data_IF_676005117484
#
_entry.id   IF_676005117484
#
_cell.length_a   1.000
_cell.length_b   1.000
_cell.length_c   1.000
_cell.angle_alpha   90.00
_cell.angle_beta   90.00
_cell.angle_gamma   90.00
#
_symmetry.space_group_name_H-M   'P 1'
#
loop_
_entity.id
_entity.type
_entity.pdbx_description
1 polymer ?
#
# COMPACT_ATOMS: atom_id res chain seq x y z
N UNK A 1 13.96 18.24 6.29
CA UNK A 1 13.79 17.13 4.87
C UNK A 1 14.94 16.07 5.10
N UNK A 2 15.80 15.96 4.60
CA UNK A 2 17.15 15.27 4.83
C UNK A 2 16.78 13.75 5.67
N UNK A 3 16.80 14.30 7.16
CA UNK A 3 16.80 13.73 8.09
C UNK A 3 15.74 13.07 8.55
N UNK A 4 14.55 13.83 8.13
CA UNK A 4 13.07 13.34 8.26
C UNK A 4 12.75 12.51 7.25
N UNK A 5 13.50 12.37 5.97
CA UNK A 5 12.56 12.00 5.27
C UNK A 5 13.84 10.49 5.16
N UNK A 6 15.16 10.37 5.87
CA UNK A 6 16.01 9.86 6.22
C UNK A 6 15.39 8.43 7.57
N UNK A 7 14.55 8.95 8.38
CA UNK A 7 13.87 8.44 8.89
C UNK A 7 12.55 7.21 8.74
N UNK A 8 12.10 8.39 8.05
CA UNK A 8 10.66 7.76 7.21
C UNK A 8 11.07 6.48 6.34
N UNK A 9 12.26 6.65 5.47
CA UNK A 9 12.68 5.52 4.83
C UNK A 9 13.23 4.34 5.96
N UNK A 10 13.97 4.75 6.98
CA UNK A 10 14.01 3.29 7.84
C UNK A 10 13.05 2.57 7.94
N UNK A 11 11.56 3.12 7.89
CA UNK A 11 10.25 2.78 8.64
C UNK A 11 10.01 1.82 7.46
N UNK A 12 9.71 2.53 6.18
CA UNK A 12 9.17 1.81 5.03
C UNK A 12 9.82 1.04 4.57
N UNK A 13 10.50 0.74 4.65
CA UNK A 13 11.99 -0.81 4.00
C UNK A 13 11.66 -1.46 5.00
N UNK A 14 11.59 -0.79 6.52
CA UNK A 14 11.28 -1.96 7.80
C UNK A 14 10.40 -2.38 7.59
N UNK A 15 9.28 -1.96 7.15
CA UNK A 15 8.24 -2.36 7.40
C UNK A 15 7.99 -3.38 5.88
N UNK A 16 8.10 -2.79 5.05
CA UNK A 16 7.49 -3.56 3.54
C UNK A 16 8.98 -5.11 3.52
N UNK A 17 9.87 -4.84 3.98
CA UNK A 17 10.97 -5.62 4.16
C UNK A 17 10.42 -6.45 5.04
N UNK A 18 10.45 -6.55 6.19
CA UNK A 18 9.70 -7.24 6.98
C UNK A 18 8.30 -8.15 6.57
N UNK A 19 7.45 -7.34 5.60
CA UNK A 19 6.73 -8.08 5.33
C UNK A 19 6.84 -9.02 4.64
N UNK A 20 7.90 -8.71 3.35
CA UNK A 20 8.05 -9.83 2.17
C UNK A 20 8.82 -11.34 2.88
N UNK A 21 9.56 -10.76 3.76
CA UNK A 21 10.79 -11.76 4.32
C UNK A 21 9.97 -12.79 5.26
N UNK A 22 9.04 -12.03 6.26
CA UNK A 22 8.55 -12.67 6.76
C UNK A 22 6.91 -13.80 6.18
N UNK A 23 6.55 -13.46 5.27
CA UNK A 23 5.71 -13.82 4.26
C UNK A 23 6.74 -15.12 3.09
N UNK A 24 7.52 -14.95 3.27
CA UNK A 24 9.19 -15.64 2.30
C UNK A 24 9.41 -16.66 2.97
N UNK A 25 9.70 -16.51 4.41
CA UNK A 25 10.41 -17.14 5.11
C UNK A 25 9.65 -18.33 5.63
N UNK A 26 8.08 -17.81 6.32
CA UNK A 26 7.07 -18.64 6.30
C UNK A 26 6.31 -19.75 5.12
N UNK A 27 6.46 -19.03 4.13
CA UNK A 27 6.29 -19.76 2.80
C UNK A 27 7.03 -21.13 2.87
N UNK A 28 8.56 -20.79 2.99
CA UNK A 28 9.04 -21.78 2.80
C UNK A 28 9.20 -22.97 3.87
N UNK A 29 9.28 -22.47 4.97
CA UNK A 29 8.64 -23.60 5.80
C UNK A 29 8.05 -24.16 5.50
N UNK A 30 6.45 -24.12 5.26
CA UNK A 30 5.29 -24.61 5.48
C UNK A 30 5.77 -25.49 3.77
N UNK A 31 6.16 -25.13 3.03
CA UNK A 31 6.39 -25.73 1.76
C UNK A 31 7.16 -27.02 2.31
N UNK A 32 8.60 -27.24 2.91
CA UNK A 32 9.18 -27.86 3.51
C UNK A 32 8.34 -28.86 3.97
N UNK A 33 7.54 -28.52 4.84
CA UNK A 33 6.56 -29.93 6.09
C UNK A 33 5.18 -30.30 5.20
N UNK A 34 4.45 -29.46 4.02
CA UNK A 34 3.40 -30.24 3.27
C UNK A 34 3.46 -30.38 2.28
N UNK A 35 4.72 -29.60 1.83
CA UNK A 35 4.67 -30.51 0.14
C UNK A 35 5.40 -31.91 0.10
N UNK A 36 5.12 -33.15 0.79
CA UNK A 36 5.88 -34.18 0.39
C UNK A 36 5.79 -35.33 -0.41
N UNK A 37 5.02 -34.83 -1.53
CA UNK A 37 4.96 -35.41 -2.51
C UNK A 37 3.95 -36.46 -2.45
N UNK A 38 3.08 -36.57 -1.52
CA UNK A 38 1.79 -37.86 -0.75
C UNK A 38 0.15 -37.35 -1.58
N UNK A 39 0.21 -36.34 -2.03
CA UNK A 39 -0.55 -35.74 -2.60
C UNK A 39 -0.77 -34.80 -4.10
N UNK A 40 -1.79 -34.65 -4.55
CA UNK A 40 -1.86 -33.65 -5.94
C UNK A 40 -1.02 -31.98 -5.01
N UNK A 41 -0.30 -31.53 -5.97
CA UNK A 41 0.48 -30.16 -5.71
C UNK A 41 -1.11 -29.47 -5.26
N UNK A 42 -1.87 -29.31 -6.13
CA UNK A 42 -2.56 -28.22 -5.61
C UNK A 42 -3.30 -28.19 -4.53
N UNK A 43 -3.65 -29.54 -3.77
CA UNK A 43 -4.26 -29.46 -2.08
C UNK A 43 -3.27 -29.28 -1.47
N UNK A 44 -1.87 -29.97 -1.50
CA UNK A 44 -0.88 -29.71 -1.19
C UNK A 44 -0.40 -28.21 -0.38
N UNK A 45 -0.39 -27.56 -1.73
CA UNK A 45 -0.33 -26.22 -1.80
C UNK A 45 -1.68 -25.19 -1.56
N UNK A 46 -2.54 -25.58 -1.27
CA UNK A 46 -3.85 -25.15 -1.04
C UNK A 46 -3.65 -25.14 0.71
N UNK A 47 -3.44 -26.11 1.29
CA UNK A 47 -2.70 -26.17 2.37
C UNK A 47 -1.81 -25.49 3.38
N UNK A 48 -1.05 -25.25 2.29
CA UNK A 48 0.14 -24.35 2.35
C UNK A 48 0.02 -23.09 2.53
N UNK A 49 -0.93 -22.75 1.79
CA UNK A 49 -1.46 -21.09 1.82
C UNK A 49 -2.31 -20.91 2.66
N UNK A 50 -3.34 -21.70 3.55
CA UNK A 50 -4.30 -21.69 3.92
C UNK A 50 -3.46 -21.55 5.52
N UNK A 51 -2.65 -21.94 5.68
CA UNK A 51 -1.74 -22.07 6.76
C UNK A 51 -0.86 -20.58 6.94
N UNK A 52 -0.67 -20.06 5.92
CA UNK A 52 -0.34 -18.74 5.74
C UNK A 52 -1.31 -17.63 5.84
N UNK A 53 -2.48 -17.76 5.49
CA UNK A 53 -3.56 -16.90 5.92
C UNK A 53 -3.33 -16.62 7.48
N UNK A 54 -2.93 -17.57 8.56
CA UNK A 54 -2.55 -17.70 9.37
C UNK A 54 -2.06 -16.36 9.94
N UNK A 55 -0.77 -16.00 9.36
CA UNK A 55 0.18 -15.37 9.41
C UNK A 55 -0.69 -13.75 9.04
N UNK A 56 -1.25 -13.64 7.80
CA UNK A 56 -1.86 -12.11 7.68
C UNK A 56 -3.15 -11.76 8.64
N UNK A 57 -3.95 -13.29 9.19
CA UNK A 57 -4.64 -12.39 9.85
C UNK A 57 -4.18 -12.18 11.51
N UNK A 58 -2.85 -12.73 11.79
CA UNK A 58 -1.81 -12.28 13.08
C UNK A 58 -1.58 -10.81 12.72
N UNK A 59 -1.50 -10.65 11.40
CA UNK A 59 -0.69 -8.99 11.29
C UNK A 59 -2.02 -8.33 11.52
N UNK A 60 -3.15 -8.26 10.88
CA UNK A 60 -4.15 -7.68 10.85
C UNK A 60 -4.67 -7.40 12.28
N UNK A 61 -5.26 -8.41 12.78
CA UNK A 61 -5.69 -7.97 14.35
C UNK A 61 -4.50 -7.58 15.18
N UNK A 62 -3.35 -7.32 14.94
CA UNK A 62 -2.55 -6.67 16.10
C UNK A 62 -2.28 -5.19 15.44
N UNK A 63 -2.39 -4.72 13.72
CA UNK A 63 -2.55 -3.78 13.15
C UNK A 63 -3.64 -2.93 13.83
N UNK A 64 -4.74 -3.37 13.96
CA UNK A 64 -6.37 -3.04 14.20
C UNK A 64 -5.63 -2.52 15.97
N UNK A 65 -5.54 -3.24 16.49
CA UNK A 65 -5.18 -3.12 18.03
C UNK A 65 -4.00 -2.12 18.08
N UNK A 66 -3.06 -1.99 17.35
CA UNK A 66 -2.16 -0.69 17.62
C UNK A 66 -2.60 0.68 16.63
N UNK A 67 -3.36 0.60 15.69
CA UNK A 67 -4.04 1.40 14.86
C UNK A 67 -5.48 2.32 15.97
N UNK A 68 -6.00 1.38 16.36
CA UNK A 68 -6.98 1.93 17.36
C UNK A 68 -6.42 2.38 18.42
N UNK A 69 -5.50 2.11 19.24
CA UNK A 69 -4.95 2.42 20.12
C UNK A 69 -4.46 3.22 20.42
N UNK A 70 -3.46 3.45 19.49
CA UNK A 70 -2.63 4.56 19.52
C UNK A 70 -3.42 5.30 18.79
N UNK A 71 -4.46 5.66 17.71
CA UNK A 71 -5.27 6.67 17.19
C UNK A 71 -6.21 7.02 18.49
N UNK A 72 -6.22 7.09 19.45
CA UNK A 72 -7.16 6.85 20.87
C UNK A 72 -6.63 7.70 21.40
N UNK A 73 -4.91 7.57 21.83
CA UNK A 73 -4.20 8.25 22.27
C UNK A 73 -3.54 9.23 21.66
N UNK A 74 -3.44 9.17 20.87
CA UNK A 74 -2.93 10.96 19.75
C UNK A 74 -4.41 11.50 19.63
N UNK A 75 -5.63 11.17 19.22
CA UNK A 75 -6.41 12.33 18.98
C UNK A 75 -6.89 13.02 20.36
N UNK A 76 -6.85 11.89 21.50
CA UNK A 76 -7.47 12.62 23.15
C UNK A 76 -6.06 13.53 23.25
N UNK A 77 -4.85 13.42 23.22
CA UNK A 77 -3.93 14.41 23.65
C UNK A 77 -3.79 15.38 22.61
N UNK A 78 -3.68 15.63 21.12
CA UNK A 78 -3.52 16.48 20.27
C UNK A 78 -5.13 17.54 20.27
N UNK A 79 -6.63 17.06 20.24
CA UNK A 79 -7.70 17.68 20.48
C UNK A 79 -7.29 18.44 22.21
N UNK A 80 -7.06 17.98 23.30
CA UNK A 80 -7.23 18.48 24.33
C UNK A 80 -5.78 19.67 24.41
N UNK A 81 -4.39 19.09 24.17
CA UNK A 81 -3.98 20.19 23.97
C UNK A 81 -4.13 21.29 23.30
N UNK A 82 -4.41 21.13 21.93
CA UNK A 82 -5.03 22.26 21.06
C UNK A 82 -5.90 23.48 21.25
N UNK A 83 -7.01 22.40 21.73
CA UNK A 83 -8.48 23.52 22.38
C UNK A 83 -7.80 24.06 23.90
N UNK A 84 -7.42 23.57 24.40
CA UNK A 84 -7.05 24.25 26.08
C UNK A 84 -6.34 25.33 25.79
N UNK A 85 -4.59 24.87 25.11
CA UNK A 85 -4.03 25.87 24.58
C UNK A 85 -3.71 26.86 23.73
N UNK A 86 -4.76 26.92 22.71
CA UNK A 86 -4.65 27.66 21.43
C UNK A 86 -5.98 28.70 21.59
N UNK A 87 -7.05 27.70 22.03
CA UNK A 87 -8.42 28.60 22.02
C UNK A 87 -8.39 29.08 23.03
N UNK A 88 -8.68 28.16 24.30
CA UNK A 88 -8.84 28.71 25.38
C UNK A 88 -7.82 29.62 26.54
N UNK A 89 -6.45 29.16 26.27
CA UNK A 89 -5.78 30.26 27.08
C UNK A 89 -4.71 30.90 25.85
N UNK A 90 -4.81 30.57 25.04
CA UNK A 90 -4.34 32.17 23.98
C UNK A 90 -3.04 32.02 23.62
N UNK A 91 -2.21 30.55 23.98
CA UNK A 91 -0.90 29.76 24.17
C UNK A 91 -0.07 29.61 22.96
N UNK A 92 0.96 29.60 22.44
CA UNK A 92 1.29 28.75 20.82
C UNK A 92 0.99 26.95 21.23
N UNK A 93 0.53 26.62 20.13
CA UNK A 93 0.90 25.09 19.72
C UNK A 93 2.39 24.96 20.25
N UNK A 94 2.13 23.24 21.04
CA UNK A 94 3.16 22.52 21.63
C UNK A 94 3.65 23.70 22.41
N UNK A 95 3.11 24.71 23.13
CA UNK A 95 3.81 25.62 24.35
C UNK A 95 4.33 24.41 25.75
N UNK A 96 5.40 24.54 26.17
CA UNK A 96 5.86 23.52 26.86
C UNK A 96 5.14 23.96 28.49
N UNK A 97 4.10 25.05 28.26
CA UNK A 97 3.63 25.35 29.74
C UNK A 97 1.93 24.61 29.34
N UNK A 98 1.84 23.78 28.66
CA UNK A 98 0.36 22.74 28.12
C UNK A 98 1.14 21.70 29.02
N UNK A 99 0.61 21.09 29.63
CA UNK A 99 1.10 19.57 29.86
C UNK A 99 0.57 18.35 29.36
N UNK A 100 -0.16 18.74 28.31
CA UNK A 100 -0.67 17.88 27.37
C UNK A 100 0.32 17.97 25.78
N UNK A 101 0.77 18.45 25.53
CA UNK A 101 2.12 18.59 25.03
C UNK A 101 2.88 17.49 24.40
N UNK A 102 3.66 16.69 25.65
CA UNK A 102 4.24 15.57 25.64
C UNK A 102 3.31 14.74 25.18
N UNK A 103 2.07 14.74 25.71
CA UNK A 103 1.28 13.69 25.26
C UNK A 103 0.92 13.50 23.79
N UNK A 104 0.75 14.36 23.16
CA UNK A 104 0.45 14.86 21.95
C UNK A 104 1.73 14.37 20.86
N UNK A 105 2.47 14.85 21.33
CA UNK A 105 3.61 14.39 20.46
C UNK A 105 4.43 12.76 20.84
N UNK A 106 4.20 12.24 21.63
CA UNK A 106 4.40 10.69 21.63
C UNK A 106 3.37 9.75 21.37
N UNK A 107 2.05 10.56 21.17
CA UNK A 107 0.68 10.14 20.51
C UNK A 107 0.88 10.16 18.68
N UNK A 108 1.86 10.87 18.41
CA UNK A 108 2.45 10.78 17.07
C UNK A 108 3.01 9.45 16.96
N UNK A 109 4.02 9.25 17.38
CA UNK A 109 4.95 8.22 17.24
C UNK A 109 4.36 6.94 17.84
N UNK A 110 3.37 7.08 18.52
CA UNK A 110 2.54 5.60 19.01
C UNK A 110 1.40 5.46 17.77
N UNK A 111 1.03 6.30 17.22
CA UNK A 111 -0.78 6.23 16.51
C UNK A 111 -0.45 6.45 15.15
N UNK A 112 0.61 7.50 14.68
CA UNK A 112 0.70 8.25 13.33
C UNK A 112 2.32 7.49 12.74
N UNK A 113 2.59 7.11 13.56
CA UNK A 113 3.90 6.08 12.97
C UNK A 113 3.59 4.55 13.08
N UNK A 114 3.74 4.16 15.05
CA UNK A 114 3.52 2.66 14.96
C UNK A 114 2.22 1.91 14.25
N UNK A 115 1.21 2.59 14.62
CA UNK A 115 0.34 2.16 13.87
C UNK A 115 0.02 2.13 12.43
N UNK A 116 0.25 3.05 11.89
CA UNK A 116 0.68 3.32 10.37
C UNK A 116 1.76 1.84 10.14
N UNK A 117 2.62 1.65 10.99
CA UNK A 117 3.48 0.90 10.05
C UNK A 117 2.80 -1.02 9.92
N UNK A 118 1.93 -0.84 11.43
CA UNK A 118 1.09 -2.11 11.26
C UNK A 118 -0.06 -2.46 10.36
N UNK A 119 -0.44 -1.30 10.29
CA UNK A 119 -1.64 -1.29 9.20
C UNK A 119 -1.60 -1.53 7.56
N UNK A 120 -0.05 -0.83 7.23
CA UNK A 120 0.10 -1.35 6.35
C UNK A 120 1.33 -2.12 6.09
N UNK A 121 2.01 -2.76 7.23
CA UNK A 121 2.21 -4.48 7.01
C UNK A 121 1.16 -4.95 6.84
N UNK A 122 0.53 -5.08 7.64
CA UNK A 122 -1.21 -6.58 7.33
C UNK A 122 -1.67 -6.26 6.20
N UNK A 123 -2.08 -5.04 5.64
CA UNK A 123 -2.19 -4.82 4.54
C UNK A 123 -1.80 -5.45 3.59
N UNK A 124 -0.50 -5.56 3.20
CA UNK A 124 0.67 -5.54 2.27
C UNK A 124 0.66 -7.19 2.25
N UNK A 125 0.86 -7.81 3.27
CA UNK A 125 0.76 -9.09 3.71
C UNK A 125 -0.56 -10.26 2.80
N UNK A 126 -1.55 -9.22 3.24
CA UNK A 126 -3.25 -9.57 3.05
C UNK A 126 -2.96 -9.65 1.29
N UNK A 127 -2.64 -8.73 1.30
CA UNK A 127 -2.63 -8.28 -0.47
C UNK A 127 -1.91 -9.20 -1.50
N UNK A 128 -0.20 -9.34 -1.18
CA UNK A 128 0.41 -10.35 -1.63
C UNK A 128 -0.26 -11.84 -1.57
N UNK A 129 -0.44 -12.21 -0.59
CA UNK A 129 -1.15 -13.56 -0.23
C UNK A 129 -2.05 -13.50 -0.87
N UNK A 130 -3.27 -13.08 -1.01
CA UNK A 130 -4.70 -12.96 -1.99
C UNK A 130 -3.97 -13.59 -3.19
N UNK A 131 -2.94 -12.67 -3.54
CA UNK A 131 -2.81 -12.79 -5.55
C UNK A 131 -1.91 -14.33 -5.31
N UNK A 132 -1.10 -14.69 -4.20
CA UNK A 132 -0.58 -16.16 -4.42
C UNK A 132 -1.87 -17.26 -3.78
N UNK A 133 -2.94 -17.16 -3.18
CA UNK A 133 -3.84 -18.00 -3.39
C UNK A 133 -4.74 -17.82 -4.70
N UNK A 134 -4.73 -16.40 -5.86
CA UNK A 134 -5.57 -16.84 -7.04
C UNK A 134 -4.43 -17.49 -7.84
N UNK A 135 -2.84 -17.34 -7.67
CA UNK A 135 -1.84 -17.81 -8.59
C UNK A 135 -2.25 -19.21 -8.53
N UNK A 136 -2.39 -20.13 -7.38
CA UNK A 136 -3.03 -21.62 -6.96
C UNK A 136 -3.98 -21.64 -7.89
N UNK A 137 -5.28 -21.07 -8.24
CA UNK A 137 -6.23 -21.28 -8.92
C UNK A 137 -6.01 -21.48 -9.91
N UNK A 138 -5.54 -20.44 -10.74
CA UNK A 138 -4.87 -20.83 -12.50
C UNK A 138 -4.06 -21.85 -12.54
N UNK A 139 -3.42 -22.35 -11.65
CA UNK A 139 -2.19 -23.64 -11.89
C UNK A 139 -3.42 -24.91 -11.90
N UNK A 140 -3.98 -24.23 -11.05
CA UNK A 140 -5.49 -25.45 -10.99
C UNK A 140 -5.77 -25.36 -12.55
N UNK A 141 -6.87 -24.70 -13.17
CA UNK A 141 -7.07 -24.04 -14.20
C UNK A 141 -6.15 -24.75 -15.55
N UNK A 142 -5.31 -24.33 -15.03
CA UNK A 142 -4.12 -24.64 -16.49
C UNK A 142 -4.01 -26.42 -16.73
N UNK A 143 -3.93 -27.24 -15.22
CA UNK A 143 -3.98 -28.31 -14.92
C UNK A 143 -4.86 -29.33 -15.40
N UNK A 144 -6.14 -28.54 -15.22
CA UNK A 144 -7.31 -29.11 -15.73
C UNK A 144 -7.67 -29.10 -16.89
N UNK A 145 -7.24 -28.17 -17.95
CA UNK A 145 -7.28 -27.71 -19.34
C UNK A 145 -6.14 -28.60 -19.78
N UNK A 146 -5.10 -28.94 -19.51
CA UNK A 146 -3.90 -29.54 -19.72
C UNK A 146 -4.35 -31.21 -19.72
N UNK A 147 -4.87 -31.41 -18.78
CA UNK A 147 -5.24 -32.76 -18.27
C UNK A 147 -4.10 -33.88 -17.97
N UNK A 148 -2.77 -32.66 -17.50
CA UNK A 148 -2.17 -33.08 -16.74
C UNK A 148 -1.65 -31.50 -15.49
N UNK A 149 -0.65 -32.08 -14.21
CA UNK A 149 -0.09 -30.97 -13.61
C UNK A 149 0.50 -30.03 -14.48
N UNK A 150 0.33 -28.71 -14.07
CA UNK A 150 1.25 -27.48 -14.80
C UNK A 150 2.75 -27.50 -14.27
N UNK A 151 3.56 -27.51 -14.96
CA UNK A 151 4.92 -27.49 -14.68
C UNK A 151 5.60 -26.48 -15.87
N UNK A 152 6.55 -25.84 -14.63
CA UNK A 152 7.27 -24.71 -15.05
C UNK A 152 8.84 -24.73 -14.64
N UNK A 153 9.58 -23.95 -14.58
CA UNK A 153 11.08 -23.85 -14.17
C UNK A 153 11.00 -23.53 -12.75
N UNK A 154 9.78 -23.09 -12.14
CA UNK A 154 9.58 -22.86 -11.20
C UNK A 154 8.92 -24.22 -9.82
N UNK A 155 9.25 -25.35 -10.10
CA UNK A 155 8.06 -26.10 -9.89
C UNK A 155 6.74 -26.19 -9.94
N UNK A 156 6.07 -25.20 -11.16
CA UNK A 156 4.69 -25.18 -11.34
C UNK A 156 4.32 -24.13 -10.40
N UNK A 157 5.26 -23.22 -9.67
CA UNK A 157 4.56 -21.88 -8.53
C UNK A 157 4.97 -20.79 -9.26
N UNK A 158 4.85 -20.62 -10.58
CA UNK A 158 4.78 -19.43 -10.76
C UNK A 158 4.37 -18.54 -10.91
N UNK A 159 3.02 -18.17 -11.27
CA UNK A 159 2.03 -17.82 -10.69
C UNK A 159 1.86 -17.19 -9.31
N UNK A 160 1.97 -18.17 -8.48
CA UNK A 160 1.89 -17.80 -6.79
C UNK A 160 3.49 -17.45 -6.11
N UNK A 161 4.67 -16.82 -7.15
CA UNK A 161 5.60 -16.65 -7.11
C UNK A 161 6.15 -14.88 -7.47
N UNK A 162 4.79 -14.74 -8.79
CA UNK A 162 4.91 -13.71 -9.43
C UNK A 162 4.23 -12.24 -8.13
N UNK A 163 3.47 -12.38 -7.32
CA UNK A 163 3.03 -11.54 -6.85
C UNK A 163 4.18 -11.08 -5.43
N UNK A 164 4.95 -11.90 -5.04
CA UNK A 164 5.80 -12.12 -3.90
C UNK A 164 7.22 -11.24 -4.41
N UNK A 165 7.75 -12.01 -5.67
CA UNK A 165 8.93 -11.50 -6.69
C UNK A 165 8.43 -9.77 -6.66
N UNK A 166 6.91 -9.32 -7.28
CA UNK A 166 6.68 -8.47 -7.48
C UNK A 166 7.25 -7.38 -6.39
N UNK A 167 6.83 -7.96 -4.97
CA UNK A 167 6.59 -6.87 -3.84
C UNK A 167 8.30 -6.87 -3.43
N UNK A 168 9.16 -7.69 -3.77
CA UNK A 168 10.49 -7.36 -3.59
C UNK A 168 11.29 -7.00 -4.70
N UNK A 169 10.68 -6.81 -5.62
CA UNK A 169 11.65 -5.66 -6.35
C UNK A 169 10.67 -4.31 -6.56
N UNK A 170 9.31 -4.70 -6.19
CA UNK A 170 9.04 -2.60 -5.39
C UNK A 170 9.86 -2.34 -4.31
N UNK A 171 10.42 -3.12 -3.33
CA UNK A 171 10.98 -2.47 -2.49
C UNK A 171 13.02 -2.26 -2.86
N UNK A 172 13.67 -3.31 -3.80
CA UNK A 172 14.07 -2.81 -4.82
C UNK A 172 13.75 -1.65 -5.76
N UNK A 173 13.00 -0.87 -6.11
CA UNK A 173 12.38 0.34 -6.66
C UNK A 173 12.71 1.18 -6.05
N UNK A 174 11.79 1.11 -5.12
CA UNK A 174 11.76 2.33 -3.89
C UNK A 174 13.08 2.66 -2.74
N UNK A 175 14.04 1.68 -2.96
CA UNK A 175 15.21 2.15 -2.42
C UNK A 175 16.12 3.15 -3.72
N UNK A 176 16.33 2.49 -4.79
CA UNK A 176 16.89 3.15 -6.08
C UNK A 176 15.57 3.98 -6.39
N UNK A 177 14.58 4.64 -6.00
CA UNK A 177 13.85 5.88 -6.08
C UNK A 177 14.08 7.00 -4.76
N UNK A 178 14.39 6.58 -4.08
CA UNK A 178 15.11 7.19 -2.70
C UNK A 178 16.12 7.83 -3.28
N UNK A 179 17.09 8.05 -4.23
CA UNK A 179 18.45 7.96 -4.47
C UNK A 179 17.45 9.60 -5.56
N UNK A 180 16.59 9.78 -6.17
CA UNK A 180 16.27 10.58 -6.68
C UNK A 180 15.82 11.55 -5.96
N UNK A 181 14.94 11.40 -4.58
CA UNK A 181 14.53 12.85 -3.89
C UNK A 181 16.10 13.33 -3.53
N UNK A 182 16.15 14.72 -4.07
CA UNK A 182 16.69 15.86 -4.14
C UNK A 182 16.00 17.56 -3.59
N UNK A 183 16.74 17.78 -3.05
CA UNK A 183 15.59 19.24 -2.80
C UNK A 183 17.24 19.86 -2.86
N UNK A 184 17.70 21.45 -4.00
CA UNK A 184 18.82 21.75 -3.93
C UNK A 184 18.22 22.81 -3.24
N UNK A 185 17.68 23.46 -2.69
CA UNK A 185 17.89 24.84 -1.53
C UNK A 185 17.41 24.49 -0.10
N UNK A 186 18.21 24.94 1.12
CA UNK A 186 17.64 24.71 2.65
C UNK A 186 16.48 25.84 2.70
N UNK A 187 16.02 27.02 1.70
CA UNK A 187 14.84 27.74 1.46
C UNK A 187 13.21 27.35 0.45
N UNK A 188 13.55 25.67 0.46
CA UNK A 188 12.25 25.13 -0.15
C UNK A 188 10.89 24.99 0.46
N UNK A 189 10.34 25.62 -0.07
CA UNK A 189 9.00 25.50 1.02
C UNK A 189 8.14 24.13 0.53
N UNK A 190 6.73 24.01 1.00
CA UNK A 190 6.26 23.24 1.25
C UNK A 190 5.69 22.13 -0.16
N UNK A 191 5.46 23.51 -0.97
CA UNK A 191 5.03 22.62 -2.48
C UNK A 191 6.22 21.88 -3.28
N UNK A 192 7.82 22.22 -3.19
CA UNK A 192 8.81 21.80 -3.67
C UNK A 192 9.41 20.82 -2.66
N UNK A 193 9.60 20.36 -1.72
CA UNK A 193 8.83 19.53 -0.67
C UNK A 193 8.00 18.20 -1.38
N UNK A 194 6.24 18.31 -1.75
CA UNK A 194 6.08 17.50 -2.01
C UNK A 194 6.23 16.68 -3.22
N UNK A 195 6.73 18.19 -4.53
CA UNK A 195 7.21 17.50 -5.45
C UNK A 195 8.34 16.81 -5.70
N UNK A 196 9.28 17.17 -4.69
CA UNK A 196 10.46 16.60 -4.60
C UNK A 196 10.42 14.41 -3.90
N UNK A 197 8.97 14.84 -2.75
CA UNK A 197 8.89 13.27 -3.01
C UNK A 197 7.94 12.47 -4.19
N UNK A 198 7.24 13.38 -4.21
CA UNK A 198 6.18 12.75 -5.97
C UNK A 198 7.35 12.33 -7.06
N UNK A 199 8.39 12.80 -7.25
CA UNK A 199 9.76 12.35 -7.59
C UNK A 199 9.95 11.33 -7.82
N UNK A 200 10.23 10.56 -6.38
CA UNK A 200 10.93 9.46 -5.81
C UNK A 200 9.45 8.71 -6.47
N UNK A 201 8.47 9.00 -5.78
CA UNK A 201 7.59 8.24 -6.24
C UNK A 201 7.30 7.76 -7.55
N UNK A 202 7.50 8.28 -8.67
CA UNK A 202 7.29 7.78 -9.51
C UNK A 202 8.69 7.22 -10.32
N UNK A 203 9.54 7.52 -10.39
CA UNK A 203 10.94 6.83 -10.12
C UNK A 203 10.52 5.72 -9.81
N UNK A 204 10.07 5.15 -8.37
CA UNK A 204 9.52 3.58 -8.03
C UNK A 204 8.86 2.97 -8.48
N UNK A 205 7.38 3.50 -9.33
CA UNK A 205 6.46 3.12 -9.84
C UNK A 205 7.41 2.90 -11.06
N UNK A 206 8.17 3.85 -12.41
CA UNK A 206 8.16 3.25 -13.40
C UNK A 206 9.34 2.10 -13.32
N UNK A 207 10.40 1.96 -12.30
CA UNK A 207 11.62 0.84 -12.13
C UNK A 207 10.05 -0.06 -11.66
N UNK A 208 9.13 0.15 -11.45
CA UNK A 208 8.56 -1.44 -10.68
C UNK A 208 7.82 -1.49 -11.87
N UNK A 209 7.24 -1.04 -13.11
CA UNK A 209 6.90 -1.12 -14.59
C UNK A 209 7.63 -2.25 -14.95
N UNK A 210 9.06 -1.25 -15.24
CA UNK A 210 9.61 -2.50 -16.24
C UNK A 210 10.54 -3.35 -15.88
N UNK A 211 10.59 -3.72 -15.10
CA UNK A 211 11.02 -4.79 -13.81
C UNK A 211 9.69 -5.97 -14.24
N UNK A 212 8.57 -5.09 -13.96
CA UNK A 212 7.02 -6.69 -13.91
C UNK A 212 7.06 -7.33 -15.52
N UNK A 213 7.63 -6.22 -16.34
CA UNK A 213 7.30 -7.07 -17.78
C UNK A 213 8.39 -8.06 -18.08
N UNK A 214 9.94 -7.83 -17.48
CA UNK A 214 10.26 -9.10 -17.59
C UNK A 214 10.05 -9.92 -16.48
N UNK A 215 9.36 -10.09 -15.35
CA UNK A 215 9.23 -10.82 -14.44
C UNK A 215 8.07 -11.58 -14.90
N UNK A 216 7.11 -10.88 -15.22
CA UNK A 216 5.64 -11.99 -16.17
C UNK A 216 5.94 -12.92 -16.98
N UNK A 217 7.16 -12.34 -17.88
CA UNK A 217 7.58 -12.83 -19.23
C UNK A 217 8.59 -14.30 -18.41
N UNK A 218 9.45 -14.07 -17.50
CA UNK A 218 10.08 -14.88 -16.60
C UNK A 218 9.11 -16.34 -15.87
N UNK A 219 7.99 -15.65 -15.50
CA UNK A 219 7.25 -16.50 -14.41
C UNK A 219 6.16 -17.35 -14.74
N UNK A 220 5.62 -16.91 -15.88
CA UNK A 220 4.57 -16.86 -16.73
C UNK A 220 4.43 -17.53 -18.23
N UNK A 221 3.36 -18.45 -18.15
CA UNK A 221 3.66 -19.27 -19.58
C UNK A 221 2.89 -17.99 -20.32
N UNK A 222 3.52 -18.25 -22.00
CA UNK A 222 3.49 -17.13 -23.05
C UNK A 222 1.43 -16.80 -22.71
N UNK A 223 1.38 -18.21 -22.84
CA UNK A 223 -0.63 -18.13 -23.05
C UNK A 223 -1.02 -19.23 -21.51
N UNK A 224 -1.59 -18.01 -20.87
CA UNK A 224 -2.61 -18.88 -19.81
C UNK A 224 -3.90 -19.72 -19.99
N UNK A 225 -3.55 -20.95 -20.18
CA UNK A 225 -5.17 -22.14 -20.95
C UNK A 225 -5.88 -22.07 -19.94
N UNK A 226 -7.39 -21.96 -20.24
CA UNK A 226 -8.35 -22.72 -19.44
C UNK A 226 -8.90 -21.63 -18.36
N UNK A 227 -8.39 -20.37 -18.17
CA UNK A 227 -8.38 -19.49 -16.96
C UNK A 227 -9.86 -19.18 -16.99
N UNK A 228 -10.46 -19.80 -15.52
CA UNK A 228 -12.30 -19.42 -15.23
C UNK A 228 -12.42 -18.13 -15.24
N UNK A 229 -13.65 -17.57 -16.13
CA UNK A 229 -13.95 -16.33 -15.63
C UNK A 229 -15.60 -16.56 -15.89
N UNK A 230 -16.25 -16.00 -14.44
CA UNK A 230 -17.43 -15.95 -13.58
C UNK A 230 -18.34 -15.57 -14.64
N UNK A 231 -19.30 -16.94 -15.00
CA UNK A 231 -20.34 -16.88 -15.85
C UNK A 231 -20.27 -16.59 -17.58
N UNK A 232 -18.54 -16.91 -18.03
CA UNK A 232 -18.26 -16.91 -19.46
C UNK A 232 -17.30 -18.25 -19.30
N UNK A 233 -17.24 -18.91 -18.56
CA UNK A 233 -16.33 -20.48 -18.60
C UNK A 233 -14.58 -19.94 -18.81
N UNK A 234 -14.49 -21.16 -19.42
CA UNK A 234 -12.53 -21.19 -19.78
C UNK A 234 -12.16 -20.03 -20.78
N UNK A 235 -11.32 -19.35 -20.71
CA UNK A 235 -10.59 -19.04 -21.80
C UNK A 235 -9.05 -18.72 -21.52
N UNK A 236 -8.73 -19.04 -22.82
CA UNK A 236 -7.31 -18.56 -22.44
C UNK A 236 -6.44 -17.29 -23.12
N UNK A 237 -5.80 -16.73 -22.43
CA UNK A 237 -5.41 -15.08 -21.76
C UNK A 237 -3.98 -15.03 -22.48
N UNK A 238 -3.29 -14.23 -23.08
CA UNK A 238 -1.68 -14.25 -23.10
C UNK A 238 -1.47 -13.45 -22.08
N UNK A 239 -0.20 -13.91 -21.16
CA UNK A 239 0.42 -13.69 -19.83
C UNK A 239 0.39 -11.64 -20.25
N UNK A 240 0.72 -11.39 -20.88
CA UNK A 240 0.74 -9.54 -21.57
C UNK A 240 -0.67 -8.84 -20.57
N UNK A 241 -1.79 -9.88 -20.82
CA UNK A 241 -3.06 -9.48 -20.22
C UNK A 241 -2.68 -8.95 -18.45
N UNK A 242 -1.66 -9.84 -18.18
CA UNK A 242 -1.75 -9.56 -16.48
C UNK A 242 -0.64 -8.47 -16.45
N UNK A 243 0.49 -8.36 -17.18
CA UNK A 243 0.97 -7.21 -17.33
C UNK A 243 0.40 -5.80 -17.50
N UNK A 244 -0.43 -6.07 -17.95
CA UNK A 244 -1.86 -4.68 -18.09
C UNK A 244 -2.87 -4.76 -16.83
N UNK A 245 -2.65 -5.78 -16.16
CA UNK A 245 -3.58 -5.49 -15.38
C UNK A 245 -2.35 -5.08 -14.12
N UNK A 246 -1.41 -5.48 -14.02
CA UNK A 246 0.02 -4.62 -12.96
C UNK A 246 0.11 -3.32 -13.19
N UNK A 247 0.02 -2.68 -14.71
CA UNK A 247 -0.17 -1.05 -15.13
C UNK A 247 -1.72 -1.03 -14.26
N UNK A 248 -2.49 -0.77 -14.47
CA UNK A 248 -3.54 -0.88 -14.03
C UNK A 248 -3.98 -0.95 -12.32
N UNK A 249 -2.74 -1.60 -11.44
CA UNK A 249 -2.75 -1.49 -10.22
C UNK A 249 -1.79 -0.07 -10.03
N UNK A 250 -0.69 -0.23 -10.50
CA UNK A 250 0.66 0.64 -10.56
C UNK A 250 0.18 2.53 -10.60
N UNK A 251 -1.20 2.38 -11.99
CA UNK A 251 -1.63 3.84 -11.87
C UNK A 251 -2.74 3.77 -11.38
N UNK A 252 -3.31 2.90 -10.39
CA UNK A 252 -4.40 3.40 -9.63
C UNK A 252 -3.65 3.45 -8.01
N UNK A 253 -2.69 3.45 -7.77
CA UNK A 253 -1.78 3.51 -6.81
C UNK A 253 -1.11 5.19 -7.13
N UNK A 254 -0.94 5.65 -8.53
CA UNK A 254 -0.24 7.30 -8.57
C UNK A 254 -1.58 7.74 -8.67
N UNK A 255 -2.77 7.73 -9.13
CA UNK A 255 -3.58 8.00 -9.20
C UNK A 255 -4.73 8.39 -8.17
N UNK A 256 -4.73 7.84 -7.04
CA UNK A 256 -4.95 7.98 -5.68
C UNK A 256 -4.22 9.25 -4.77
N UNK A 257 -2.91 8.72 -5.37
CA UNK A 257 -2.16 9.64 -4.53
C UNK A 257 -2.48 11.39 -4.86
N UNK A 258 -2.47 11.67 -6.33
CA UNK A 258 -2.88 12.61 -7.24
C UNK A 258 -4.59 13.46 -6.76
N UNK A 259 -5.48 12.25 -6.36
CA UNK A 259 -6.61 12.85 -5.93
C UNK A 259 -6.59 13.07 -4.36
N UNK A 260 -5.88 12.68 -3.73
CA UNK A 260 -5.93 12.65 -2.18
C UNK A 260 -5.53 14.16 -2.01
N UNK A 261 -4.00 14.54 -3.01
CA UNK A 261 -3.16 15.61 -2.96
C UNK A 261 -4.15 16.69 -3.16
N UNK A 262 -5.14 16.41 -4.37
CA UNK A 262 -5.83 17.82 -4.82
C UNK A 262 -6.86 18.02 -3.62
N UNK A 263 -7.30 17.19 -3.03
CA UNK A 263 -8.30 17.30 -1.90
C UNK A 263 -7.79 17.86 -0.64
N UNK A 264 -6.37 17.94 -0.53
CA UNK A 264 -5.87 17.48 1.20
C UNK A 264 -4.56 18.56 0.87
N UNK A 265 -4.27 19.23 -0.16
CA UNK A 265 -3.03 19.88 0.11
C UNK A 265 -3.49 21.72 -0.11
N UNK A 266 -2.30 21.91 0.76
CA UNK A 266 -2.37 23.57 0.86
C UNK A 266 -2.64 24.24 -0.47
N UNK A 267 -3.26 25.29 -1.08
CA UNK A 267 -3.06 26.04 -2.05
C UNK A 267 -4.22 25.46 -3.42
N UNK A 268 -4.74 24.26 -2.87
CA UNK A 268 -5.62 23.76 -4.27
C UNK A 268 -6.66 24.29 -3.94
N UNK A 269 -8.03 24.28 -4.82
CA UNK A 269 -9.42 24.89 -4.83
C UNK A 269 -10.36 24.55 -3.83
N UNK A 270 -9.91 22.65 -3.66
CA UNK A 270 -11.02 22.14 -1.78
C UNK A 270 -10.65 23.02 -1.10
N UNK A 271 -9.25 23.34 -0.73
CA UNK A 271 -9.01 23.39 0.92
C UNK A 271 -8.85 25.07 0.82
N UNK A 272 -8.87 25.98 -0.39
CA UNK A 272 -9.21 27.12 -0.12
C UNK A 272 -10.59 27.59 -0.07
N UNK A 273 -11.24 26.74 -0.57
CA UNK A 273 -12.72 27.12 -0.35
C UNK A 273 -12.89 26.76 1.20
N UNK A 274 -12.39 25.69 1.86
CA UNK A 274 -13.02 25.81 3.45
C UNK A 274 -12.33 27.01 4.18
N UNK A 275 -10.31 26.97 3.67
CA UNK A 275 -10.12 28.49 4.82
C UNK A 275 -10.92 29.80 4.30
N UNK A 276 -11.59 29.82 2.77
CA UNK A 276 -12.19 30.71 2.77
C UNK A 276 -14.06 31.25 3.78
N UNK A 277 -14.44 29.60 3.86
CA UNK A 277 -15.54 29.38 5.03
C UNK A 277 -15.60 30.04 5.70
N UNK A 278 -13.78 29.39 6.38
CA UNK A 278 -13.63 29.91 8.02
C UNK A 278 -13.77 31.19 8.37
N UNK A 279 -13.87 32.13 7.54
CA UNK A 279 -13.90 33.55 7.56
C UNK A 279 -15.38 33.33 8.44
N UNK A 280 -16.58 33.14 8.24
CA UNK A 280 -17.36 33.23 8.42
C UNK A 280 -18.09 32.26 9.85
N UNK A 281 -17.01 31.50 10.21
CA UNK A 281 -17.67 31.01 11.93
C UNK A 281 -16.89 29.22 11.67
N UNK A 282 -16.78 29.08 12.98
CA UNK A 282 -16.03 27.50 12.94
C UNK A 282 -17.79 26.61 11.92
N UNK A 283 -18.85 26.65 12.02
CA UNK A 283 -19.85 25.85 11.72
C UNK A 283 -19.57 25.73 10.36
N UNK A 284 -19.49 26.97 9.47
CA UNK A 284 -19.25 27.03 8.26
C UNK A 284 -18.35 26.24 7.45
N UNK A 285 -17.33 26.89 8.62
CA UNK A 285 -15.53 25.44 8.32
C UNK A 285 -16.24 23.97 8.44
N UNK A 286 -16.70 23.76 9.58
CA UNK A 286 -17.38 22.24 9.78
C UNK A 286 -18.02 21.99 8.86
N UNK A 287 -18.96 22.35 8.06
CA UNK A 287 -19.96 21.94 6.59
C UNK A 287 -19.19 21.87 5.43
N UNK A 288 -18.38 22.90 5.01
CA UNK A 288 -16.99 22.66 3.76
C UNK A 288 -16.19 21.38 4.12
N UNK A 289 -15.62 21.68 5.37
CA UNK A 289 -14.96 20.53 5.41
C UNK A 289 -15.77 18.94 5.30
N UNK A 290 -16.73 18.68 5.78
CA UNK A 290 -17.37 17.52 5.82
C UNK A 290 -18.00 17.32 4.13
N UNK A 291 -18.55 18.55 3.48
CA UNK A 291 -18.86 18.29 2.03
C UNK A 291 -17.70 17.75 0.81
N UNK A 292 -16.57 18.51 1.43
CA UNK A 292 -15.51 18.24 0.48
C UNK A 292 -14.94 16.86 0.68
N UNK A 293 -14.91 16.25 1.78
CA UNK A 293 -14.54 15.27 2.62
C UNK A 293 -15.43 14.09 1.87
N UNK A 294 -16.56 14.11 1.85
CA UNK A 294 -17.70 13.39 0.82
C UNK A 294 -17.68 13.49 -1.01
N UNK A 295 -17.19 14.47 -1.45
CA UNK A 295 -16.87 14.95 -2.85
C UNK A 295 -16.17 14.07 -2.73
N UNK A 296 -14.86 14.14 -2.21
CA UNK A 296 -13.28 13.34 -2.67
C UNK A 296 -13.61 11.64 -2.60
N UNK A 297 -14.95 11.22 -2.05
CA UNK A 297 -14.77 10.07 -1.92
C UNK A 297 -15.27 10.05 -3.62
N UNK A 298 -15.81 10.06 -4.36
CA UNK A 298 -16.57 9.47 -5.21
C UNK A 298 -14.99 9.56 -6.72
N UNK A 299 -14.62 10.31 -6.41
CA UNK A 299 -13.40 9.95 -7.37
C UNK A 299 -12.16 8.92 -6.80
N UNK A 300 -12.34 8.45 -5.40
CA UNK A 300 -11.58 7.29 -5.72
C UNK A 300 -12.35 5.78 -5.69
N UNK A 301 -14.03 6.57 -5.52
CA UNK A 301 -14.77 5.04 -6.00
C UNK A 301 -14.67 4.72 -7.30
N UNK A 302 -14.80 5.77 -7.85
CA UNK A 302 -14.52 5.90 -10.00
C UNK A 302 -13.38 5.05 -10.28
N UNK A 303 -12.56 5.26 -9.52
CA UNK A 303 -11.30 4.65 -10.25
C UNK A 303 -10.73 3.22 -9.31
N UNK A 304 -11.17 2.40 -8.48
CA UNK A 304 -11.47 1.18 -7.97
C UNK A 304 -12.32 0.66 -8.66
N UNK A 305 -13.84 1.24 -9.39
CA UNK A 305 -14.58 0.51 -9.73
C UNK A 305 -14.31 0.30 -11.27
N UNK A 306 -13.26 1.35 -12.04
CA UNK A 306 -12.97 1.29 -13.63
C UNK A 306 -11.64 0.10 -13.53
N UNK A 307 -11.21 0.01 -11.86
CA UNK A 307 -9.94 -0.31 -12.21
C UNK A 307 -10.26 -1.81 -12.02
N UNK A 308 -11.12 -2.41 -10.86
CA UNK A 308 -11.40 -3.68 -11.03
C UNK A 308 -12.27 -3.97 -11.88
N UNK A 309 -13.23 -3.32 -13.11
CA UNK A 309 -13.48 -3.70 -14.04
C UNK A 309 -12.39 -4.01 -14.95
N UNK A 310 -11.35 -3.52 -15.17
CA UNK A 310 -10.15 -3.09 -15.97
C UNK A 310 -9.87 -4.36 -16.04
N UNK A 311 -9.02 -4.77 -14.70
CA UNK A 311 -8.04 -5.48 -14.38
C UNK A 311 -8.77 -6.92 -14.53
N UNK A 312 -10.25 -6.71 -13.96
CA UNK A 312 -10.92 -8.09 -14.43
C UNK A 312 -11.01 -8.77 -15.72
N UNK A 313 -11.35 -7.77 -16.75
CA UNK A 313 -11.10 -8.14 -18.47
C UNK A 313 -10.02 -8.32 -18.50
N UNK A 314 -9.04 -7.74 -18.34
CA UNK A 314 -7.63 -8.49 -18.36
C UNK A 314 -7.45 -9.83 -18.21
N UNK A 315 -7.33 -10.02 -17.05
CA UNK A 315 -7.18 -11.46 -16.18
C UNK A 315 -7.94 -12.09 -15.17
N UNK A 316 -9.07 -12.00 -15.46
CA UNK A 316 -9.86 -12.65 -14.10
C UNK A 316 -10.00 -11.88 -13.06
N UNK A 317 -10.02 -12.73 -11.83
CA UNK A 317 -10.06 -12.87 -10.43
C UNK A 317 -8.47 -12.04 -10.46
N UNK A 318 -7.34 -13.16 -10.76
CA UNK A 318 -6.40 -13.14 -10.51
C UNK A 318 -6.05 -11.46 -11.53
N UNK A 319 -6.27 -10.96 -12.26
CA UNK A 319 -5.88 -9.71 -13.07
C UNK A 319 -5.83 -8.93 -11.71
N UNK A 320 -7.50 -8.48 -11.36
CA UNK A 320 -7.53 -7.98 -9.70
C UNK A 320 -6.75 -8.21 -8.70
N UNK A 321 -6.26 -9.45 -8.36
CA UNK A 321 -5.30 -9.67 -7.14
C UNK A 321 -4.29 -9.06 -7.69
N UNK A 322 -3.62 -9.54 -8.61
CA UNK A 322 -2.25 -9.08 -9.48
C UNK A 322 -2.17 -7.57 -9.40
N UNK A 323 -3.15 -7.06 -9.61
CA UNK A 323 -3.55 -5.21 -9.52
C UNK A 323 -3.32 -4.91 -8.26
N UNK A 324 -3.89 -5.26 -7.36
CA UNK A 324 -3.98 -4.96 -5.64
C UNK A 324 -2.74 -4.75 -5.43
N UNK A 325 -1.94 -5.96 -5.69
CA UNK A 325 -1.08 -6.24 -5.32
C UNK A 325 0.13 -5.36 -6.02
N UNK A 326 0.07 -4.98 -7.44
CA UNK A 326 1.27 -4.42 -7.89
C UNK A 326 0.97 -2.67 -7.61
N UNK A 327 -0.08 -2.26 -6.81
CA UNK A 327 -0.30 -0.99 -6.41
C UNK A 327 0.21 -1.24 -5.13
N UNK A 328 0.84 -2.19 -4.37
CA UNK A 328 1.44 -2.34 -3.11
C UNK A 328 2.57 -2.25 -3.25
N UNK A 329 3.17 -2.92 -4.47
CA UNK A 329 4.79 -3.41 -4.78
C UNK A 329 5.46 -1.73 -4.26
N UNK A 330 4.83 -0.82 -4.48
CA UNK A 330 6.27 0.95 -3.94
C UNK A 330 5.82 1.50 -2.13
N UNK A 331 4.41 0.24 -1.92
CA UNK A 331 4.35 0.76 -0.28
C UNK A 331 5.99 1.60 0.24
N UNK A 332 6.92 0.84 -0.05
CA UNK A 332 8.51 0.88 0.71
C UNK A 332 8.61 2.56 0.63
N UNK A 333 8.23 3.13 -0.56
CA UNK A 333 8.49 5.02 -0.73
C UNK A 333 7.19 5.21 -0.46
N UNK A 334 5.87 4.84 -0.16
CA UNK A 334 4.88 5.61 -0.17
C UNK A 334 4.73 5.84 1.83
N UNK A 335 5.07 4.78 2.15
CA UNK A 335 5.63 4.68 3.81
C UNK A 335 6.49 5.79 4.34
N UNK A 336 7.96 6.01 3.35
CA UNK A 336 8.73 6.69 3.43
C UNK A 336 8.15 8.25 3.42
N UNK A 337 7.43 8.41 2.57
CA UNK A 337 6.45 9.66 2.67
C UNK A 337 5.55 10.09 3.72
N UNK A 338 5.02 9.01 3.99
CA UNK A 338 4.11 9.18 4.89
C UNK A 338 4.51 9.23 6.02
N UNK A 339 5.37 8.59 6.68
CA UNK A 339 6.19 8.52 8.09
C UNK A 339 7.02 9.88 8.60
N UNK A 340 7.33 10.28 7.40
CA UNK A 340 8.24 11.58 7.15
C UNK A 340 7.22 12.65 7.76
N UNK A 341 5.84 12.98 7.79
CA UNK A 341 5.34 13.74 8.14
C UNK A 341 5.43 13.67 9.71
N UNK A 342 4.81 12.62 10.60
CA UNK A 342 5.18 12.81 12.03
C UNK A 342 6.40 12.92 12.59
N UNK A 343 7.20 12.60 11.73
CA UNK A 343 8.66 12.76 11.99
C UNK A 343 9.35 14.67 12.15
N UNK A 344 8.17 14.53 11.09
CA UNK A 344 8.56 16.97 10.82
C UNK A 344 7.73 17.53 11.80
N UNK A 345 6.57 16.78 12.22
CA UNK A 345 5.65 17.10 13.25
C UNK A 345 6.56 16.75 14.97
N UNK A 346 6.82 15.95 15.45
CA UNK A 346 7.93 16.01 16.41
C UNK A 346 9.09 16.52 15.84
N UNK A 347 9.43 17.46 15.51
CA UNK A 347 10.32 18.41 15.32
C UNK A 347 9.99 19.78 15.26
N UNK A 348 8.52 19.83 15.16
CA UNK A 348 8.32 21.27 15.29
C UNK A 348 8.19 21.56 16.79
N UNK A 349 7.09 20.72 17.21
CA UNK A 349 6.99 20.96 18.91
C UNK A 349 8.20 20.92 19.42
#
# INVERSE_FOLDING_TARGET
LKISFGGGTVMGLGVAGLAVFGLSLIFILLLGQFMDGANDFYINMTVVLESLAGFSLGAESIALFARVGGGIYTKAADVGADLVGKVEAGIPEDDPRNPATIADNVGDNVGDVAGMGADLFGSYVATVLASMVLGNYIIRDMSLDQGSQFSDAFNGMGPILLPLVLAGVGIVASILGTLFIRIKDNSAKEAQVQKALNTGNIFAILITLVASWFLIDYLLPETINGMQFFGEGAKDIPATNVFYATIVGLGVGYLISLFTEYYTALGKKPVLDIVQNSSTGAATNIIAGLSVGMISTASSVLLFAAAIWGSYALAGFYGVAIAASAMMATTAMQLAIDAFGPIADNAGG
#
